data_IF_312095542291
#
_entry.id   IF_312095542291
#
_cell.length_a   1.000
_cell.length_b   1.000
_cell.length_c   1.000
_cell.angle_alpha   90.00
_cell.angle_beta   90.00
_cell.angle_gamma   90.00
#
_symmetry.space_group_name_H-M   'P 1'
#
loop_
_entity.id
_entity.type
_entity.pdbx_description
1 polymer ?
#
# COMPACT_ATOMS: atom_id res chain seq x y z
N UNK A 1 -9.46 -71.32 43.34
CA UNK A 1 -8.79 -70.68 42.66
C UNK A 1 -9.69 -70.40 41.51
N UNK A 2 -9.79 -69.03 41.06
CA UNK A 2 -9.70 -68.29 39.79
C UNK A 2 -10.35 -67.21 39.80
N UNK A 3 -9.19 -66.39 39.37
CA UNK A 3 -9.51 -64.75 39.60
C UNK A 3 -10.23 -64.34 38.09
N UNK A 4 -10.62 -63.08 38.33
CA UNK A 4 -10.90 -62.02 37.04
C UNK A 4 -11.73 -61.07 37.07
N UNK A 5 -11.14 -59.72 36.52
CA UNK A 5 -10.85 -58.67 36.22
C UNK A 5 -12.35 -57.97 36.18
N UNK A 6 -12.08 -56.28 37.27
CA UNK A 6 -13.02 -55.26 36.66
C UNK A 6 -12.60 -55.05 35.72
N UNK A 7 -13.80 -54.39 34.56
CA UNK A 7 -14.00 -53.21 33.73
C UNK A 7 -15.35 -52.29 34.06
N UNK A 8 -14.31 -51.49 34.56
CA UNK A 8 -14.77 -49.38 34.73
C UNK A 8 -15.12 -49.03 32.79
N UNK A 9 -16.22 -48.88 33.14
CA UNK A 9 -16.29 -48.00 31.61
C UNK A 9 -16.12 -46.66 32.17
N UNK A 10 -15.16 -45.74 31.83
CA UNK A 10 -15.07 -44.52 32.01
C UNK A 10 -15.62 -43.79 30.29
N UNK A 11 -16.53 -43.47 30.30
CA UNK A 11 -17.18 -42.81 29.45
C UNK A 11 -16.37 -41.30 29.00
N UNK A 12 -16.12 -41.87 27.31
CA UNK A 12 -15.23 -40.68 26.58
C UNK A 12 -16.35 -39.36 26.63
N UNK A 13 -16.23 -38.66 27.40
CA UNK A 13 -16.52 -36.83 26.67
C UNK A 13 -16.23 -36.56 25.47
N UNK A 14 -16.54 -36.62 24.42
CA UNK A 14 -16.33 -36.05 23.09
C UNK A 14 -16.26 -34.55 23.44
N UNK A 15 -15.14 -33.74 23.64
CA UNK A 15 -15.41 -32.34 22.94
C UNK A 15 -15.60 -31.92 21.62
N UNK A 16 -16.45 -31.81 21.18
CA UNK A 16 -16.84 -30.78 20.07
C UNK A 16 -16.35 -29.87 19.82
N UNK A 17 -15.38 -29.51 19.51
CA UNK A 17 -14.69 -27.97 19.21
C UNK A 17 -15.34 -27.61 18.44
N UNK A 18 -16.32 -26.49 18.34
CA UNK A 18 -17.31 -25.96 16.95
C UNK A 18 -16.17 -24.83 16.70
N UNK A 19 -15.67 -25.41 15.23
CA UNK A 19 -15.36 -24.69 14.65
C UNK A 19 -16.12 -23.75 13.81
N UNK A 20 -16.40 -22.39 14.74
CA UNK A 20 -17.13 -20.86 14.45
C UNK A 20 -16.28 -20.13 13.39
N UNK A 21 -16.95 -20.64 12.08
CA UNK A 21 -16.04 -19.12 10.93
C UNK A 21 -16.05 -17.93 11.10
N UNK A 22 -14.31 -17.36 11.68
CA UNK A 22 -14.66 -16.47 12.22
C UNK A 22 -15.01 -15.37 11.57
N UNK A 23 -15.41 -14.22 11.82
CA UNK A 23 -16.31 -13.45 10.92
C UNK A 23 -14.97 -12.52 10.37
N UNK A 24 -15.02 -12.44 8.74
CA UNK A 24 -13.97 -11.79 8.10
C UNK A 24 -14.02 -10.39 8.66
N UNK A 25 -12.87 -9.74 8.53
CA UNK A 25 -12.78 -8.75 9.18
C UNK A 25 -13.01 -7.66 7.71
N UNK A 26 -14.18 -6.76 7.77
CA UNK A 26 -14.44 -6.14 6.72
C UNK A 26 -13.02 -4.85 6.70
N UNK A 27 -12.48 -4.96 5.37
CA UNK A 27 -11.60 -3.88 5.85
C UNK A 27 -12.21 -2.71 5.28
N UNK A 28 -12.15 -1.88 5.93
CA UNK A 28 -12.56 -0.20 5.72
C UNK A 28 -12.27 0.73 4.49
N UNK A 29 -12.89 0.62 3.77
CA UNK A 29 -13.16 0.83 2.40
C UNK A 29 -12.80 2.68 2.56
N UNK A 30 -11.69 3.09 1.82
CA UNK A 30 -12.35 4.73 1.97
C UNK A 30 -12.11 5.33 0.54
N UNK A 31 -12.20 6.28 -0.34
CA UNK A 31 -12.66 6.90 -1.21
C UNK A 31 -11.46 8.50 -0.56
N UNK A 32 -11.00 8.98 0.01
CA UNK A 32 -9.58 9.84 0.48
C UNK A 32 -9.39 9.44 1.73
N UNK A 33 -7.79 9.81 2.11
CA UNK A 33 -7.40 9.66 3.17
C UNK A 33 -6.79 10.58 3.59
N UNK A 34 -6.29 10.59 4.80
CA UNK A 34 -5.04 11.90 5.41
C UNK A 34 -3.74 10.88 5.39
N UNK A 35 -2.47 11.47 4.45
CA UNK A 35 -1.44 11.18 4.35
C UNK A 35 -0.47 12.38 4.91
N UNK A 36 0.32 12.32 6.05
CA UNK A 36 1.52 13.30 6.06
C UNK A 36 0.62 14.62 6.54
N UNK A 37 -0.82 14.65 7.32
CA UNK A 37 -1.82 15.63 7.38
C UNK A 37 -2.12 15.84 6.57
N UNK A 38 -2.21 15.83 4.71
CA UNK A 38 -3.51 16.03 3.95
C UNK A 38 -4.07 15.32 3.42
N UNK A 39 -5.65 15.43 3.38
CA UNK A 39 -6.00 14.49 2.70
C UNK A 39 -6.20 14.17 1.48
N UNK A 40 -5.69 13.04 0.95
CA UNK A 40 -5.42 12.77 -0.56
C UNK A 40 -6.69 11.86 -0.90
N UNK A 41 -6.76 11.55 -2.37
CA UNK A 41 -7.82 10.65 -2.91
C UNK A 41 -6.96 10.31 -4.62
N UNK A 42 -8.03 9.21 -4.85
CA UNK A 42 -6.96 8.78 -6.13
C UNK A 42 -8.77 8.89 -7.41
N UNK A 43 -7.96 8.98 -8.49
CA UNK A 43 -8.99 8.70 -10.02
C UNK A 43 -8.11 7.79 -10.74
N UNK A 44 -8.85 6.09 -11.22
CA UNK A 44 -8.12 6.41 -12.58
C UNK A 44 -8.50 7.17 -13.30
N UNK A 45 -7.69 6.50 -14.69
CA UNK A 45 -7.45 7.25 -16.04
C UNK A 45 -8.79 7.43 -16.56
N UNK A 46 -10.28 6.40 -16.47
CA UNK A 46 -11.35 6.75 -16.87
C UNK A 46 -12.28 7.33 -15.72
N UNK A 47 -11.71 8.28 -14.73
CA UNK A 47 -12.04 9.23 -13.47
C UNK A 47 -12.91 8.34 -12.65
N UNK A 48 -12.96 7.13 -12.48
CA UNK A 48 -13.20 6.26 -11.54
C UNK A 48 -12.87 6.19 -10.09
N UNK A 49 -13.54 6.05 -9.15
CA UNK A 49 -12.77 6.65 -7.93
C UNK A 49 -11.74 5.15 -7.54
N UNK A 50 -11.11 5.83 -7.08
CA UNK A 50 -10.13 4.64 -6.65
C UNK A 50 -10.42 4.10 -5.23
N UNK A 51 -10.83 2.74 -5.01
CA UNK A 51 -11.13 2.49 -3.26
C UNK A 51 -9.49 2.37 -2.53
N UNK A 52 -9.53 3.22 -1.47
CA UNK A 52 -8.22 2.73 -0.80
C UNK A 52 -8.78 2.14 1.05
N UNK A 53 -7.51 1.06 1.13
CA UNK A 53 -7.55 0.45 2.36
C UNK A 53 -5.93 0.52 3.03
N UNK A 54 -6.35 0.70 4.24
CA UNK A 54 -5.49 0.34 5.01
C UNK A 54 -4.93 -0.99 5.69
N UNK A 55 -4.07 -2.17 4.90
CA UNK A 55 -3.90 -2.81 5.55
C UNK A 55 -2.65 -3.00 6.73
N UNK A 56 -2.58 -3.29 7.75
CA UNK A 56 -0.92 -3.82 8.77
C UNK A 56 -0.22 -5.15 8.25
N UNK A 57 -1.07 -6.07 7.82
CA UNK A 57 -0.80 -7.09 7.26
C UNK A 57 0.48 -7.33 5.75
N UNK A 58 0.40 -5.54 5.29
CA UNK A 58 0.98 -5.08 4.04
C UNK A 58 2.23 -4.47 4.94
N UNK A 59 2.29 -4.29 5.91
CA UNK A 59 3.33 -2.96 6.43
C UNK A 59 4.80 -3.36 6.06
N UNK A 60 5.09 -4.64 5.36
CA UNK A 60 5.94 -4.51 4.86
C UNK A 60 6.59 -4.29 3.52
N UNK A 61 5.57 -4.12 3.08
CA UNK A 61 5.18 -3.00 1.39
C UNK A 61 4.79 -1.45 1.65
N UNK A 62 4.87 -0.85 0.49
CA UNK A 62 4.57 0.47 0.79
C UNK A 62 3.47 0.56 0.05
N UNK A 63 2.48 -0.21 -0.74
CA UNK A 63 1.90 0.27 -1.32
C UNK A 63 1.42 -0.57 -2.69
N UNK A 64 0.06 -1.07 -2.97
CA UNK A 64 -0.22 -1.90 -4.34
C UNK A 64 -1.15 -1.18 -4.87
N UNK A 65 -1.31 -1.20 -6.03
CA UNK A 65 -2.33 -1.13 -6.93
C UNK A 65 -3.03 -1.75 -7.70
N UNK A 66 -4.18 -2.26 -7.65
CA UNK A 66 -4.59 -3.63 -8.21
C UNK A 66 -6.31 -2.90 -8.67
N UNK A 67 -6.87 -4.20 -9.71
CA UNK A 67 -8.59 -3.75 -9.82
C UNK A 67 -8.59 -5.13 -9.00
N UNK A 68 -9.90 -5.04 -8.06
CA UNK A 68 -11.06 -6.32 -8.46
C UNK A 68 -11.25 -6.87 -9.53
N UNK A 69 -12.38 -8.45 -9.28
CA UNK A 69 -12.60 -9.29 -9.98
C UNK A 69 -14.05 -8.24 -11.34
N UNK A 70 -14.40 -7.23 -10.64
CA UNK A 70 -15.48 -6.48 -11.05
C UNK A 70 -14.78 -5.87 -11.60
N UNK A 71 -13.21 -5.24 -12.27
CA UNK A 71 -12.85 -4.03 -12.90
C UNK A 71 -12.48 -2.80 -12.02
N UNK A 72 -13.42 -2.81 -10.18
CA UNK A 72 -12.89 -1.92 -10.04
C UNK A 72 -11.57 -1.58 -9.28
N UNK A 73 -11.13 -0.31 -9.32
CA UNK A 73 -9.84 -0.35 -8.58
C UNK A 73 -9.77 -0.04 -7.65
N UNK A 74 -8.73 -0.42 -7.07
CA UNK A 74 -7.91 -0.26 -5.64
C UNK A 74 -6.61 -0.11 -5.26
N UNK A 75 -6.71 0.35 -4.38
CA UNK A 75 -4.95 0.70 -3.70
C UNK A 75 -5.08 0.31 -2.40
N UNK A 76 -3.64 -1.07 -1.79
CA UNK A 76 -3.64 -0.92 -0.55
C UNK A 76 -2.38 -0.60 0.14
N UNK A 77 -2.27 0.15 0.98
CA UNK A 77 -0.97 0.85 1.73
C UNK A 77 -0.78 0.23 3.05
N UNK A 78 0.38 -0.25 3.00
CA UNK A 78 1.21 -0.82 4.00
C UNK A 78 1.20 0.66 5.04
N UNK A 79 0.86 0.91 6.21
CA UNK A 79 1.00 2.22 7.07
C UNK A 79 2.10 1.58 7.68
N UNK A 80 3.13 0.92 8.04
CA UNK A 80 3.78 0.41 8.53
C UNK A 80 4.90 1.58 7.98
N UNK A 81 4.94 1.55 6.80
CA UNK A 81 6.45 2.40 5.80
C UNK A 81 6.25 3.63 6.25
N UNK A 82 4.75 4.21 5.66
CA UNK A 82 4.40 5.51 5.23
C UNK A 82 4.62 5.92 6.29
N UNK A 83 4.17 5.26 7.99
CA UNK A 83 4.33 6.13 8.86
C UNK A 83 5.89 6.26 9.72
N UNK A 84 6.57 5.51 8.90
CA UNK A 84 8.02 5.90 8.76
C UNK A 84 9.48 6.89 8.27
N UNK A 85 8.60 7.08 7.15
CA UNK A 85 9.17 7.98 6.05
C UNK A 85 8.87 9.75 6.64
N UNK A 86 9.20 10.79 6.30
CA UNK A 86 9.17 11.79 6.33
C UNK A 86 7.51 12.19 5.76
N UNK A 87 7.09 13.16 5.88
CA UNK A 87 4.95 13.08 5.63
C UNK A 87 5.68 13.73 3.81
N UNK A 88 5.75 14.10 3.12
CA UNK A 88 5.96 14.26 1.76
C UNK A 88 6.37 12.96 1.13
N UNK A 89 7.68 11.93 1.74
CA UNK A 89 7.55 10.77 1.27
C UNK A 89 6.37 10.11 1.32
N UNK A 90 5.30 10.01 2.32
CA UNK A 90 4.74 9.10 2.20
C UNK A 90 3.10 9.47 1.72
N UNK A 91 3.25 11.14 1.17
CA UNK A 91 2.18 11.40 0.10
C UNK A 91 3.07 11.41 -1.16
N UNK A 92 4.24 11.54 -1.45
CA UNK A 92 5.01 10.62 -2.80
C UNK A 92 4.58 9.11 -3.23
N UNK A 93 4.64 8.32 -2.02
CA UNK A 93 4.15 6.94 -2.42
C UNK A 93 2.60 7.02 -2.47
N UNK A 94 2.07 7.56 -1.93
CA UNK A 94 0.51 7.32 -1.94
C UNK A 94 -0.04 7.90 -3.60
N UNK A 95 0.51 9.28 -4.00
CA UNK A 95 0.45 9.29 -5.36
C UNK A 95 0.98 8.74 -6.33
N UNK A 96 2.27 8.03 -5.85
CA UNK A 96 2.89 6.96 -6.95
C UNK A 96 1.79 6.08 -7.09
N UNK A 97 1.45 5.15 -6.07
CA UNK A 97 -0.08 4.18 -6.54
C UNK A 97 -0.59 4.25 -7.02
N UNK A 98 -1.68 5.85 -6.85
CA UNK A 98 -2.65 6.43 -7.64
C UNK A 98 -2.12 6.05 -9.01
N UNK A 99 -0.78 6.25 -9.39
CA UNK A 99 -0.03 7.07 -10.92
C UNK A 99 -0.44 5.74 -11.34
N UNK A 100 -0.66 4.32 -11.25
CA UNK A 100 -1.34 3.26 -11.72
C UNK A 100 -2.18 3.37 -11.83
N UNK A 101 -3.07 3.92 -11.21
CA UNK A 101 -4.71 4.01 -11.77
C UNK A 101 -4.93 4.91 -12.85
N UNK A 102 -4.37 6.34 -12.68
CA UNK A 102 -4.37 7.43 -13.06
C UNK A 102 -3.78 7.60 -14.32
N UNK A 103 -2.52 6.98 -14.79
CA UNK A 103 -2.16 7.43 -16.02
C UNK A 103 -2.50 5.95 -17.03
N UNK A 104 -2.52 6.68 -18.15
CA UNK A 104 -2.54 6.09 -19.36
C UNK A 104 -2.72 4.66 -19.63
N UNK A 105 -3.03 3.47 -19.93
CA UNK A 105 -2.43 2.32 -20.11
C UNK A 105 -0.78 1.91 -20.49
N UNK A 106 -0.98 2.80 -21.41
CA UNK A 106 0.26 2.34 -22.83
C UNK A 106 1.45 3.49 -22.09
N UNK A 107 1.34 4.56 -20.86
CA UNK A 107 2.37 5.05 -20.02
C UNK A 107 2.42 4.55 -18.38
N UNK A 108 1.39 3.30 -18.29
CA UNK A 108 1.53 2.96 -17.13
C UNK A 108 2.81 2.16 -16.55
N UNK A 109 3.96 3.01 -16.45
CA UNK A 109 4.90 1.86 -15.79
C UNK A 109 5.94 3.07 -14.41
N UNK A 110 6.89 2.43 -14.17
CA UNK A 110 7.00 2.52 -12.66
C UNK A 110 8.14 4.10 -12.89
N UNK A 111 9.11 4.50 -13.32
CA UNK A 111 9.35 5.82 -14.35
C UNK A 111 8.33 7.00 -14.37
N UNK A 112 7.12 6.58 -15.07
CA UNK A 112 6.09 7.65 -15.04
C UNK A 112 5.30 7.69 -13.95
N UNK A 113 4.90 6.55 -13.33
CA UNK A 113 4.17 6.75 -11.89
C UNK A 113 5.35 7.47 -11.01
N UNK A 114 6.61 7.74 -10.91
CA UNK A 114 7.51 8.58 -9.91
C UNK A 114 7.05 10.17 -10.68
N UNK A 115 7.35 10.00 -11.88
CA UNK A 115 6.97 10.98 -12.30
C UNK A 115 5.71 12.07 -12.21
N UNK A 116 4.51 11.08 -12.11
CA UNK A 116 3.09 11.51 -11.75
C UNK A 116 3.03 12.24 -10.31
N UNK A 117 4.13 11.20 -9.57
CA UNK A 117 3.50 11.76 -8.22
C UNK A 117 4.48 12.73 -7.76
N UNK A 118 5.35 13.15 -8.51
CA UNK A 118 6.62 14.42 -7.84
C UNK A 118 5.72 15.45 -8.17
N UNK A 119 5.49 15.66 -9.67
CA UNK A 119 3.92 16.92 -10.51
C UNK A 119 3.08 16.97 -9.29
N UNK A 120 2.54 15.73 -9.16
CA UNK A 120 1.37 15.89 -8.39
C UNK A 120 1.49 16.50 -6.99
N UNK A 121 2.35 16.13 -6.31
CA UNK A 121 3.32 17.19 -4.86
C UNK A 121 3.02 18.35 -5.11
N UNK A 122 3.53 18.99 -6.35
CA UNK A 122 3.55 20.38 -7.07
C UNK A 122 2.48 20.78 -7.12
N UNK A 123 1.22 20.57 -7.99
CA UNK A 123 0.13 20.90 -8.08
C UNK A 123 -0.29 21.04 -7.20
N UNK A 124 -0.24 20.00 -6.17
CA UNK A 124 -1.30 20.55 -4.93
C UNK A 124 -0.36 21.35 -3.79
N UNK A 125 0.39 22.09 -4.38
CA UNK A 125 1.17 22.91 -3.32
C UNK A 125 2.13 22.60 -2.31
N UNK A 126 2.41 21.42 -2.35
CA UNK A 126 3.43 20.60 -1.13
C UNK A 126 4.49 20.71 -1.11
N UNK A 127 5.01 20.80 -2.37
CA UNK A 127 6.38 21.31 -3.01
C UNK A 127 6.36 22.37 -3.98
N UNK A 128 7.11 23.18 -4.18
CA UNK A 128 7.62 24.47 -5.12
C UNK A 128 9.35 24.45 -5.48
N UNK A 129 10.23 23.58 -4.15
CA UNK A 129 11.40 23.58 -4.48
C UNK A 129 12.11 22.29 -4.56
N UNK A 130 13.72 22.47 -4.78
CA UNK A 130 14.39 21.04 -4.70
C UNK A 130 14.64 20.61 -3.36
N UNK A 131 15.01 21.77 -2.36
CA UNK A 131 15.20 21.82 -0.86
C UNK A 131 14.08 20.71 -0.32
N UNK A 132 12.71 21.59 -0.06
CA UNK A 132 11.64 20.74 -0.06
C UNK A 132 11.93 18.93 -0.66
N UNK A 133 12.09 18.94 -1.04
CA UNK A 133 12.58 17.16 -1.90
C UNK A 133 13.66 16.76 -1.22
N UNK A 134 14.58 17.29 -0.42
CA UNK A 134 15.77 16.76 0.36
C UNK A 134 15.28 15.03 1.38
N UNK A 135 14.50 15.44 2.11
CA UNK A 135 13.81 14.78 3.41
C UNK A 135 13.77 13.17 2.44
N UNK A 136 12.75 13.59 1.32
CA UNK A 136 11.65 12.88 1.07
C UNK A 136 12.74 11.69 -0.11
N UNK A 137 13.86 12.63 -1.44
CA UNK A 137 14.79 12.02 -1.82
C UNK A 137 15.84 10.97 -0.93
N UNK A 138 15.86 11.53 -0.04
CA UNK A 138 16.93 10.77 1.00
C UNK A 138 16.70 9.17 1.50
N UNK A 139 15.06 9.50 1.91
CA UNK A 139 14.03 8.17 2.17
C UNK A 139 14.14 7.41 0.99
N UNK A 140 13.99 7.70 -0.22
CA UNK A 140 14.16 7.07 -1.42
C UNK A 140 15.70 6.34 -1.68
N UNK A 141 16.54 7.18 -1.56
CA UNK A 141 18.11 6.77 -2.05
C UNK A 141 18.52 5.22 -1.32
N UNK A 142 18.25 5.26 -0.47
CA UNK A 142 18.44 4.26 0.52
C UNK A 142 17.47 2.83 0.38
N UNK A 143 16.59 2.93 -0.93
CA UNK A 143 15.65 1.92 -0.92
C UNK A 143 16.47 0.68 -2.12
N UNK A 144 16.27 -0.53 -1.56
CA UNK A 144 17.24 -1.53 -3.20
C UNK A 144 16.00 -1.29 -4.31
N UNK A 145 16.94 -1.84 -5.37
CA UNK A 145 16.24 -2.37 -6.58
C UNK A 145 15.91 -3.33 -6.48
N UNK A 146 15.08 -3.39 -7.85
CA UNK A 146 14.09 -5.04 -7.95
C UNK A 146 14.62 -4.86 -9.46
N UNK A 147 13.73 -5.56 -10.15
CA UNK A 147 13.57 -5.97 -11.81
C UNK A 147 12.67 -5.16 -12.42
N UNK A 148 11.47 -4.86 -11.64
CA UNK A 148 11.08 -3.85 -12.18
C UNK A 148 10.95 -2.69 -11.97
N UNK A 149 11.90 -2.29 -10.30
CA UNK A 149 12.23 -1.10 -9.71
C UNK A 149 13.29 -0.63 -10.07
N UNK A 150 13.43 0.56 -10.25
CA UNK A 150 14.62 1.25 -10.23
C UNK A 150 15.36 1.17 -8.90
N UNK A 151 16.62 0.71 -8.45
CA UNK A 151 17.36 0.94 -7.14
C UNK A 151 17.25 2.44 -6.81
N UNK A 152 17.00 3.12 -5.68
CA UNK A 152 17.09 4.27 -4.88
C UNK A 152 17.70 5.26 -5.76
N UNK A 153 19.20 5.14 -5.68
CA UNK A 153 19.51 6.26 -6.24
C UNK A 153 19.60 6.98 -7.35
N UNK A 154 19.12 5.76 -8.70
CA UNK A 154 18.68 5.96 -10.07
C UNK A 154 17.08 6.37 -9.96
N UNK A 155 16.62 6.25 -8.91
CA UNK A 155 15.38 6.77 -8.75
C UNK A 155 15.08 8.36 -8.30
N UNK A 156 15.76 8.28 -6.89
CA UNK A 156 15.64 9.39 -6.64
C UNK A 156 16.57 10.24 -7.47
N UNK A 157 17.25 10.58 -8.66
CA UNK A 157 17.70 10.77 -9.75
C UNK A 157 16.88 11.39 -10.68
N UNK A 158 15.98 10.12 -10.97
CA UNK A 158 14.34 10.48 -11.66
C UNK A 158 13.67 11.40 -11.65
N UNK A 159 13.50 11.14 -10.28
CA UNK A 159 12.14 12.36 -9.66
C UNK A 159 12.54 13.64 -9.46
N UNK A 160 13.95 13.63 -9.02
CA UNK A 160 14.53 14.84 -9.42
C UNK A 160 13.91 16.01 -10.41
N UNK A 161 14.22 14.90 -11.98
CA UNK A 161 13.88 15.49 -13.25
C UNK A 161 12.85 16.08 -13.63
N UNK A 162 11.88 14.82 -12.79
CA UNK A 162 10.57 14.38 -13.00
C UNK A 162 10.21 16.09 -12.88
N UNK A 163 10.38 16.86 -11.65
CA UNK A 163 9.86 18.07 -10.95
C UNK A 163 9.78 19.20 -11.63
N UNK A 164 10.99 19.31 -12.32
CA UNK A 164 11.54 20.48 -13.66
C UNK A 164 11.00 20.18 -14.70
N UNK A 165 10.51 19.36 -14.98
CA UNK A 165 9.79 18.90 -16.36
C UNK A 165 8.20 19.57 -16.60
#
# INVERSE_FOLDING_TARGET
>A
MTTSSRIIFVGLVALALALAPQPARAQNVSYSIYVGGVSLYCRSYFGEPVAIMVDHAADGSIGVASRSFNGQPYMVLGPGYLNRVPALAAQFWFLHECAHHALPPNMNNEPNADCFAVRNLRDLGLVWDLYQLQGMLQSIYVLPGSHSHLPGPARAQHIYNCLNS
#
